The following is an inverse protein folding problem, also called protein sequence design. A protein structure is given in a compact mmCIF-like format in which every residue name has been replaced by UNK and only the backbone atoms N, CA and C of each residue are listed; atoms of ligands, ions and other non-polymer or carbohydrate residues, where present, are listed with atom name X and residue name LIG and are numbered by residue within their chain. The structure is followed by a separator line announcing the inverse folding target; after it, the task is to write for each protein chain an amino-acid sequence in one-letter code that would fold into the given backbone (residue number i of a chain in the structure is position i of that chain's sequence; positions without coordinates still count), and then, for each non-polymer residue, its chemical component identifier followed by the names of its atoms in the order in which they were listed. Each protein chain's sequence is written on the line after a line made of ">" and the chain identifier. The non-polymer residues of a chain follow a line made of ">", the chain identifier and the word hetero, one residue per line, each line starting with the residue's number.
data_IF_223283358096
#
_entry.id   IF_223283358096
#
_cell.length_a   1.000
_cell.length_b   1.000
_cell.length_c   1.000
_cell.angle_alpha   90.00
_cell.angle_beta   90.00
_cell.angle_gamma   90.00
#
_symmetry.space_group_name_H-M   'P 1'
#
loop_
_entity.id
_entity.type
_entity.pdbx_description
1 polymer ?
#
# COMPACT_ATOMS: atom_id res chain seq x y z
N UNK A 1 14.05 3.58 -12.05
CA UNK A 1 14.56 3.12 -11.02
C UNK A 1 15.02 1.73 -11.44
N UNK A 2 16.23 1.13 -10.67
CA UNK A 2 17.09 -0.21 -11.48
C UNK A 2 15.54 -1.45 -10.96
N UNK A 3 15.06 -1.17 -10.09
CA UNK A 3 13.64 -2.28 -9.55
C UNK A 3 12.69 -2.36 -10.23
N UNK A 4 12.00 -3.21 -10.70
CA UNK A 4 11.42 -3.01 -11.59
C UNK A 4 10.19 -3.82 -10.39
N UNK A 5 10.57 -4.48 -9.42
CA UNK A 5 9.66 -5.03 -8.36
C UNK A 5 10.13 -4.75 -7.27
N UNK A 6 9.15 -4.19 -5.66
CA UNK A 6 9.66 -3.56 -4.99
C UNK A 6 9.47 -2.29 -4.07
N UNK A 7 8.66 -1.22 -5.20
CA UNK A 7 8.33 -0.12 -5.20
C UNK A 7 6.39 -0.35 -4.78
N UNK A 8 6.16 -0.49 -3.72
CA UNK A 8 4.90 -0.98 -2.86
C UNK A 8 4.37 -0.17 -2.32
N UNK A 9 5.26 1.04 -2.23
CA UNK A 9 4.68 2.58 -1.94
C UNK A 9 4.94 3.88 -2.59
N UNK A 10 4.33 4.52 -2.71
CA UNK A 10 2.84 4.66 -3.04
C UNK A 10 2.14 3.72 -4.17
N UNK A 11 1.81 3.01 -3.78
CA UNK A 11 0.64 1.70 -4.62
C UNK A 11 0.72 2.33 -5.74
N UNK A 12 0.40 1.59 -6.74
CA UNK A 12 0.05 1.61 -8.24
C UNK A 12 -1.38 2.28 -8.21
N UNK A 13 -1.69 3.02 -8.37
CA UNK A 13 -3.34 3.78 -8.73
C UNK A 13 -3.67 3.46 -10.21
N UNK A 14 -3.14 3.32 -11.22
CA UNK A 14 -3.77 2.73 -11.96
C UNK A 14 -4.19 0.90 -11.95
N UNK A 15 -3.48 0.17 -10.97
CA UNK A 15 -3.75 -0.94 -10.92
C UNK A 15 -4.24 -1.57 -9.35
N UNK A 16 -4.66 -0.40 -8.77
CA UNK A 16 -4.99 -0.88 -7.25
C UNK A 16 -5.04 0.71 -7.01
N UNK A 17 -6.25 0.78 -8.26
CA UNK A 17 -7.41 2.15 -7.98
C UNK A 17 -8.72 1.57 -6.87
N UNK A 18 -9.07 2.67 -6.48
CA UNK A 18 -10.68 2.39 -5.68
C UNK A 18 -11.47 2.53 -6.55
N UNK A 19 -11.39 2.87 -7.60
CA UNK A 19 -12.36 1.70 -8.87
C UNK A 19 -12.34 0.26 -9.23
N UNK A 20 -10.97 -0.15 -9.32
CA UNK A 20 -10.68 -1.30 -9.40
C UNK A 20 -11.35 -2.56 -8.79
N UNK A 21 -11.58 -2.13 -7.41
CA UNK A 21 -11.83 -3.63 -6.09
C UNK A 21 -13.51 -3.78 -6.69
N UNK A 22 -14.44 -2.10 -6.80
CA UNK A 22 -15.81 -2.27 -7.41
C UNK A 22 -15.98 -3.04 -8.87
N UNK A 23 -15.06 -3.35 -9.65
CA UNK A 23 -15.17 -3.97 -11.21
C UNK A 23 -15.06 -5.18 -10.56
N UNK A 24 -13.70 -5.71 -9.54
CA UNK A 24 -13.54 -6.89 -9.57
C UNK A 24 -14.71 -7.58 -8.86
N UNK A 25 -15.24 -7.12 -7.80
CA UNK A 25 -16.21 -7.59 -6.90
C UNK A 25 -18.09 -7.66 -7.68
N UNK A 26 -17.61 -6.82 -8.85
CA UNK A 26 -18.97 -6.74 -9.78
C UNK A 26 -19.07 -7.89 -10.70
N UNK A 27 -17.80 -8.23 -11.04
CA UNK A 27 -17.52 -9.37 -11.79
C UNK A 27 -17.30 -10.64 -11.03
N UNK A 28 -17.31 -10.59 -9.49
CA UNK A 28 -17.76 -11.97 -8.72
C UNK A 28 -18.48 -12.10 -8.29
N UNK A 29 -19.76 -11.11 -8.44
CA UNK A 29 -21.27 -11.07 -8.39
C UNK A 29 -21.04 -10.62 -6.27
N UNK A 30 -20.30 -10.22 -6.07
CA UNK A 30 -20.11 -9.07 -4.79
C UNK A 30 -20.66 -7.61 -4.70
N UNK A 31 -20.65 -7.32 -3.60
CA UNK A 31 -21.14 -5.44 -3.48
C UNK A 31 -20.06 -4.94 -2.35
N UNK A 32 -19.72 -4.14 -3.02
CA UNK A 32 -18.51 -3.31 -1.71
C UNK A 32 -19.17 -2.69 -1.05
N UNK A 33 -19.32 -3.32 0.27
CA UNK A 33 -20.18 -2.05 1.51
C UNK A 33 -19.08 -1.37 1.60
N UNK A 34 -17.29 -1.32 1.95
CA UNK A 34 -16.67 -0.64 2.19
C UNK A 34 -15.39 -0.75 1.65
N UNK A 35 -14.92 0.95 1.35
CA UNK A 35 -13.81 0.99 0.63
C UNK A 35 -12.78 1.65 1.28
N UNK A 36 -11.36 1.18 1.46
CA UNK A 36 -10.42 2.41 2.48
C UNK A 36 -8.57 1.61 2.06
N UNK A 37 -8.05 2.01 2.49
CA UNK A 37 -6.52 1.85 2.55
C UNK A 37 -5.91 1.44 3.78
N UNK A 38 -4.87 0.74 4.12
CA UNK A 38 -4.02 0.57 5.27
C UNK A 38 -3.15 0.59 5.03
N UNK A 39 -2.15 0.99 6.54
CA UNK A 39 -0.91 1.23 6.54
C UNK A 39 -0.19 -0.27 6.27
N UNK A 40 0.95 -0.16 5.88
CA UNK A 40 1.92 -0.86 5.72
C UNK A 40 3.29 -0.13 6.06
N UNK A 41 3.52 -0.30 7.03
CA UNK A 41 5.11 0.17 7.46
C UNK A 41 6.19 -0.12 6.78
N UNK A 42 6.19 -1.42 6.45
CA UNK A 42 7.31 -2.21 6.02
C UNK A 42 7.33 -2.40 4.62
N UNK A 43 6.06 -2.15 3.79
CA UNK A 43 6.29 -2.08 2.56
C UNK A 43 6.55 -0.97 2.29
N UNK A 44 6.64 0.62 2.94
CA UNK A 44 7.13 1.86 3.03
C UNK A 44 8.30 1.71 3.16
N UNK A 45 8.93 1.27 4.12
CA UNK A 45 10.45 0.85 4.24
C UNK A 45 11.44 -0.02 3.11
N UNK A 46 10.67 -0.63 2.80
CA UNK A 46 11.16 -1.58 1.52
C UNK A 46 11.34 -0.58 0.03
N UNK A 47 10.38 0.50 0.25
CA UNK A 47 10.01 1.07 -1.01
C UNK A 47 11.26 2.45 -0.81
N UNK A 48 10.85 2.73 0.40
CA UNK A 48 12.27 3.53 0.48
C UNK A 48 13.49 3.24 1.06
N UNK A 49 14.18 1.91 1.44
CA UNK A 49 15.45 1.79 1.23
C UNK A 49 15.88 1.30 -0.45
N UNK A 50 14.62 1.07 -1.09
CA UNK A 50 15.41 0.34 -2.34
C UNK A 50 15.31 2.33 -3.45
N UNK A 51 14.32 3.12 -3.00
CA UNK A 51 14.84 4.25 -3.57
C UNK A 51 16.32 5.15 -3.37
N UNK A 52 16.79 4.47 -2.25
CA UNK A 52 17.94 5.09 -1.60
C UNK A 52 18.79 4.20 -2.48
N UNK A 53 19.05 3.18 -2.93
CA UNK A 53 20.32 2.11 -3.33
C UNK A 53 19.61 2.46 -4.82
N UNK A 54 18.54 2.86 -5.09
CA UNK A 54 18.68 3.60 -6.73
C UNK A 54 19.26 5.51 -6.65
N UNK A 55 19.31 5.75 -5.77
CA UNK A 55 20.52 6.95 -5.46
C UNK A 55 21.41 7.33 -5.17
N UNK A 56 22.17 5.76 -5.08
CA UNK A 56 23.77 5.35 -4.45
C UNK A 56 23.60 6.14 -3.43
N UNK A 57 22.95 6.08 -2.75
CA UNK A 57 23.51 5.68 -1.17
C UNK A 57 23.67 5.08 0.11
N UNK A 58 24.40 5.33 0.84
CA UNK A 58 25.53 4.70 1.22
C UNK A 58 24.86 2.94 2.31
N UNK A 59 25.39 1.89 1.93
CA UNK A 59 24.52 0.64 1.97
C UNK A 59 24.07 0.29 3.33
N UNK A 60 24.59 1.37 4.44
CA UNK A 60 24.81 1.41 6.01
C UNK A 60 23.19 1.98 6.07
N UNK A 61 22.98 2.98 5.48
CA UNK A 61 21.66 3.84 5.52
C UNK A 61 20.35 3.33 4.87
N UNK A 62 20.33 2.70 3.35
CA UNK A 62 19.44 1.72 3.19
C UNK A 62 18.93 0.67 3.79
N UNK A 63 20.30 0.10 4.68
CA UNK A 63 19.95 -1.27 5.52
C UNK A 63 19.02 -0.93 6.89
N UNK A 64 19.86 0.04 6.93
CA UNK A 64 19.18 0.72 8.05
C UNK A 64 17.17 1.21 7.83
N UNK A 65 16.93 1.48 6.56
CA UNK A 65 15.53 2.01 6.71
C UNK A 65 15.40 0.94 5.86
N UNK A 66 15.60 0.20 5.29
CA UNK A 66 14.78 -1.74 5.14
C UNK A 66 14.28 -2.67 7.00
N UNK A 67 15.00 -2.01 7.53
CA UNK A 67 14.81 -2.47 8.75
C UNK A 67 14.05 -2.05 9.58
N UNK A 68 13.34 -1.01 9.10
CA UNK A 68 12.55 -0.31 10.00
C UNK A 68 13.38 0.32 11.56
N UNK A 69 14.61 0.34 11.23
CA UNK A 69 14.70 0.69 12.24
C UNK A 69 14.79 2.39 12.86
N UNK A 70 15.08 2.67 13.90
CA UNK A 70 14.69 4.35 14.58
C UNK A 70 15.91 5.30 13.56
N UNK A 71 15.63 6.07 13.62
CA UNK A 71 14.45 7.13 13.38
C UNK A 71 13.30 6.57 12.50
N UNK A 72 13.75 6.22 11.45
CA UNK A 72 12.87 6.28 9.85
C UNK A 72 12.05 5.31 10.20
N UNK A 73 12.00 4.09 11.03
CA UNK A 73 10.46 3.73 11.37
C UNK A 73 9.05 4.95 12.04
N UNK A 74 10.01 5.77 12.41
CA UNK A 74 8.79 6.87 13.07
C UNK A 74 8.42 7.56 11.89
N UNK A 75 8.91 8.08 11.37
CA UNK A 75 9.40 8.93 10.09
C UNK A 75 8.52 8.02 9.06
N UNK A 76 8.38 6.99 8.84
CA UNK A 76 7.70 6.21 8.10
C UNK A 76 5.85 5.98 8.32
N UNK A 77 6.29 5.74 9.85
CA UNK A 77 4.66 5.91 10.12
C UNK A 77 4.07 7.75 10.02
N UNK A 78 4.75 8.59 9.94
CA UNK A 78 3.80 9.73 9.59
C UNK A 78 3.74 9.90 8.14
N UNK A 79 4.49 9.71 7.69
CA UNK A 79 4.24 9.78 6.28
C UNK A 79 3.35 8.69 5.47
N UNK A 80 3.26 7.46 6.30
CA UNK A 80 1.89 6.40 5.73
C UNK A 80 0.68 7.43 6.82
N UNK A 81 0.63 7.89 7.52
CA UNK A 81 -0.22 8.42 8.10
C UNK A 81 -1.21 9.43 7.50
N UNK A 82 -0.02 10.36 7.12
CA UNK A 82 -0.48 11.30 6.06
C UNK A 82 -1.39 11.10 4.91
N UNK A 83 -0.56 9.85 4.38
CA UNK A 83 -1.02 9.36 2.84
C UNK A 83 -2.56 8.43 3.11
N UNK A 84 -2.42 7.75 4.47
CA UNK A 84 -4.02 7.35 4.55
C UNK A 84 -5.15 8.03 4.36
N UNK A 85 -4.53 9.47 5.24
CA UNK A 85 -5.70 10.46 5.26
C UNK A 85 -6.10 11.01 3.69
N UNK A 86 -5.25 10.89 2.29
CA UNK A 86 -5.63 10.51 1.52
C UNK A 86 -6.14 9.90 0.46
N UNK A 87 -6.80 8.49 1.49
CA UNK A 87 -6.67 7.21 0.25
C UNK A 87 -5.22 7.18 -0.56
N UNK A 88 -3.80 6.92 -0.36
CA UNK A 88 -3.03 6.58 -0.77
C UNK A 88 -2.30 5.40 0.24
N UNK A 89 -3.06 5.04 1.11
CA UNK A 89 -2.09 3.90 1.26
C UNK A 89 -1.18 2.61 0.69
N UNK A 90 -0.44 2.24 1.12
CA UNK A 90 0.19 0.60 0.51
C UNK A 90 -0.61 -0.37 0.03
N UNK A 91 -1.47 -0.53 0.82
CA UNK A 91 -3.03 -1.76 0.40
C UNK A 91 -4.35 -0.93 0.64
N UNK A 92 -4.74 -1.41 -0.58
CA UNK A 92 -6.51 -1.51 -0.70
C UNK A 92 -7.15 -2.32 0.32
N UNK A 93 -7.96 -2.10 1.48
CA UNK A 93 -9.07 -2.83 2.15
C UNK A 93 -10.12 -2.55 1.23
N UNK A 94 -11.28 -3.51 1.42
CA UNK A 94 -12.55 -3.77 1.17
C UNK A 94 -12.91 -4.44 2.04
N UNK A 95 -14.18 -4.25 2.40
CA UNK A 95 -14.95 -5.24 3.10
C UNK A 95 -16.14 -5.36 2.04
N UNK A 96 -16.50 -6.25 1.42
CA UNK A 96 -17.34 -7.26 0.43
C UNK A 96 -18.59 -7.96 0.81
N UNK A 97 -19.61 -7.16 0.62
CA UNK A 97 -21.45 -8.52 1.00
C UNK A 97 -21.45 -9.60 -0.06
N UNK A 98 -21.31 -10.89 0.27
CA UNK A 98 -21.94 -12.05 -0.90
C UNK A 98 -22.97 -11.24 -1.29
N UNK A 99 -23.60 -11.96 -2.62
CA UNK A 99 -25.01 -11.99 -3.34
C UNK A 99 -25.85 -12.71 -1.48
N UNK A 100 -26.42 -11.62 -1.23
CA UNK A 100 -28.00 -12.45 -0.34
C UNK A 100 -28.69 -13.55 -0.75
N UNK A 101 -28.66 -14.80 -0.50
CA UNK A 101 -30.02 -15.81 -0.32
C UNK A 101 -31.00 -15.08 -0.60
N UNK A 102 -31.32 -14.27 -1.93
CA UNK A 102 -32.67 -13.70 -2.22
C UNK A 102 -33.35 -14.59 -2.05
N UNK A 103 -34.39 -14.23 -0.57
CA UNK A 103 -35.54 -15.09 -0.18
C UNK A 103 -35.72 -16.46 -0.96
N UNK A 104 -35.04 -17.22 -0.42
CA UNK A 104 -35.92 -18.70 -0.57
C UNK A 104 -37.33 -18.53 0.63
#
# INVERSE_FOLDING_TARGET
>A
GRHWAGYDFPRHLALLGPGVIPRLAEGAGLEVERLGTLGNSRLWARSAANLLRDWNAPAWLSRQVGRGAFPFGGLGRLAEAVSQRGGKGAVLAAVMRGPEETGR
#
